data_IF_193559652050
#
_entry.id   IF_193559652050
#
_cell.length_a   1.000
_cell.length_b   1.000
_cell.length_c   1.000
_cell.angle_alpha   90.00
_cell.angle_beta   90.00
_cell.angle_gamma   90.00
#
_symmetry.space_group_name_H-M   'P 1'
#
loop_
_entity.id
_entity.type
_entity.pdbx_description
1 polymer ?
#
# COMPACT_ATOMS: atom_id res chain seq x y z
N UNK A 1 -11.00 -4.78 -1.91
CA UNK A 1 -10.12 -4.01 -0.42
C UNK A 1 -9.84 -4.67 0.81
N UNK A 2 -8.77 -4.68 1.74
CA UNK A 2 -8.43 -5.33 2.77
C UNK A 2 -8.88 -4.04 3.83
N UNK A 3 -10.13 -4.81 4.69
CA UNK A 3 -10.63 -3.73 5.40
C UNK A 3 -9.81 -4.19 6.66
N UNK A 4 -9.15 -3.09 7.70
CA UNK A 4 -8.44 -2.96 8.53
C UNK A 4 -8.28 -1.61 9.38
N UNK A 5 -8.40 -1.77 10.26
CA UNK A 5 -7.74 -0.33 11.17
C UNK A 5 -5.82 0.38 11.05
N UNK A 6 -5.14 -0.41 10.58
CA UNK A 6 -3.87 -0.31 10.24
C UNK A 6 -3.71 0.25 8.50
N UNK A 7 -4.73 -0.31 7.73
CA UNK A 7 -4.66 0.19 6.46
C UNK A 7 -5.27 1.60 6.12
N UNK A 8 -4.32 2.60 5.92
CA UNK A 8 -4.09 3.83 5.10
C UNK A 8 -4.50 3.43 3.82
N UNK A 9 -5.81 4.51 3.33
CA UNK A 9 -5.73 4.71 1.75
C UNK A 9 -5.36 5.42 0.96
N UNK A 10 -4.22 5.66 0.39
CA UNK A 10 -3.45 6.57 0.03
C UNK A 10 -3.44 6.14 -1.60
N UNK A 11 -4.15 6.92 -2.84
CA UNK A 11 -3.57 6.78 -4.28
C UNK A 11 -2.43 7.14 -4.19
N UNK A 12 -1.74 6.24 -4.93
CA UNK A 12 -0.32 6.50 -5.20
C UNK A 12 0.00 7.78 -6.12
N UNK A 13 -0.63 8.79 -6.92
CA UNK A 13 -0.64 9.92 -7.27
C UNK A 13 -0.58 11.04 -6.60
N UNK A 14 -0.97 10.64 -5.15
CA UNK A 14 -1.34 11.58 -3.98
C UNK A 14 -0.70 11.16 -2.81
N UNK A 15 0.61 10.01 -2.96
CA UNK A 15 1.61 9.38 -1.80
C UNK A 15 2.19 10.70 -1.49
N UNK A 16 3.26 11.35 -2.41
CA UNK A 16 3.84 12.44 -2.66
C UNK A 16 3.73 13.05 -1.49
N UNK A 17 2.19 13.92 -1.89
CA UNK A 17 1.86 15.20 -0.99
C UNK A 17 1.01 14.65 0.06
N UNK A 18 0.94 12.61 0.60
CA UNK A 18 0.23 12.74 1.43
C UNK A 18 1.18 11.56 2.39
N UNK A 19 2.52 12.10 2.37
CA UNK A 19 3.63 11.12 3.20
C UNK A 19 3.49 11.15 4.31
N UNK A 20 3.16 12.74 5.18
CA UNK A 20 2.85 12.97 6.23
C UNK A 20 2.03 12.43 7.22
N UNK A 21 0.90 11.82 6.57
CA UNK A 21 -0.02 10.64 7.09
C UNK A 21 0.25 9.38 7.76
N UNK A 22 1.84 8.91 7.44
CA UNK A 22 2.20 7.35 7.92
C UNK A 22 2.60 7.75 9.16
N UNK A 23 3.07 6.91 9.63
CA UNK A 23 3.25 6.26 10.55
C UNK A 23 4.98 6.31 9.98
N UNK A 24 6.14 6.54 10.30
CA UNK A 24 6.90 6.37 9.61
C UNK A 24 7.63 5.68 11.11
N UNK A 25 7.51 5.17 12.41
CA UNK A 25 7.94 4.46 13.08
C UNK A 25 7.60 2.99 13.41
N UNK A 26 7.14 2.74 12.35
CA UNK A 26 6.61 1.03 12.23
C UNK A 26 6.61 0.52 10.87
N UNK A 27 6.59 -0.36 10.76
CA UNK A 27 6.50 -1.18 9.35
C UNK A 27 5.74 -0.54 8.23
N UNK A 28 5.85 -0.36 6.98
CA UNK A 28 4.91 0.16 6.11
C UNK A 28 4.95 -0.93 5.47
N UNK A 29 3.88 -1.77 4.64
CA UNK A 29 3.56 -2.80 3.93
C UNK A 29 2.43 -2.07 2.91
N UNK A 30 3.24 -1.56 1.30
CA UNK A 30 2.56 -1.04 0.36
C UNK A 30 1.90 -2.15 -0.16
N UNK A 31 0.61 -2.16 -0.86
CA UNK A 31 0.50 -2.98 -1.71
C UNK A 31 -1.24 -2.04 -2.50
N UNK A 32 -1.34 -2.76 -3.57
CA UNK A 32 -2.58 -2.16 -4.53
C UNK A 32 -3.00 -3.96 -5.39
N UNK A 33 -3.67 -3.87 -6.35
CA UNK A 33 -4.83 -5.10 -6.86
C UNK A 33 -3.36 -6.24 -6.99
N UNK A 34 -2.74 -5.48 -8.03
CA UNK A 34 -1.38 -6.95 -8.30
C UNK A 34 -0.30 -6.24 -8.15
N UNK A 35 0.14 -5.83 -7.12
CA UNK A 35 1.19 -4.89 -6.61
C UNK A 35 2.79 -4.11 -7.16
N UNK A 36 1.98 -3.82 -8.60
CA UNK A 36 2.74 -2.76 -9.09
C UNK A 36 2.72 -1.18 -8.89
N UNK A 37 1.73 -1.27 -8.28
CA UNK A 37 1.35 0.46 -7.79
C UNK A 37 1.94 0.33 -6.14
N UNK A 38 1.74 -0.82 -5.49
CA UNK A 38 2.78 -0.94 -4.29
C UNK A 38 3.85 -0.91 -4.16
N UNK A 39 5.03 -1.67 -4.84
CA UNK A 39 6.06 -1.61 -5.45
C UNK A 39 6.79 0.10 -5.81
N UNK A 40 5.92 0.47 -6.63
CA UNK A 40 6.58 1.89 -6.71
C UNK A 40 5.92 2.93 -5.48
N UNK A 41 4.79 2.67 -4.93
CA UNK A 41 4.79 3.17 -3.66
C UNK A 41 6.05 2.90 -2.79
N UNK A 42 6.47 1.85 -2.72
CA UNK A 42 7.53 1.87 -1.84
C UNK A 42 9.03 2.29 -1.84
N UNK A 43 9.20 2.35 -3.24
CA UNK A 43 10.21 2.82 -4.20
C UNK A 43 10.39 4.53 -3.48
N UNK A 44 9.37 5.09 -3.63
CA UNK A 44 8.70 6.30 -3.04
C UNK A 44 8.72 6.83 -2.11
N UNK A 45 8.59 5.99 -0.86
CA UNK A 45 8.25 6.11 0.64
C UNK A 45 10.25 5.83 0.83
N UNK A 46 10.95 4.90 0.51
CA UNK A 46 12.20 5.12 0.45
C UNK A 46 13.01 6.40 -0.25
N UNK A 47 12.79 6.66 -1.14
CA UNK A 47 13.14 8.23 -1.79
C UNK A 47 12.87 9.56 -0.70
N UNK A 48 11.87 9.18 -0.20
CA UNK A 48 11.80 10.18 0.97
C UNK A 48 12.19 9.68 2.47
N UNK A 49 12.86 8.92 2.62
CA UNK A 49 14.17 8.03 3.69
C UNK A 49 13.33 7.37 5.04
N UNK A 50 12.34 6.90 4.47
CA UNK A 50 11.06 6.07 5.23
C UNK A 50 12.15 4.39 5.24
N UNK A 51 12.48 3.96 6.33
CA UNK A 51 13.66 3.10 6.91
C UNK A 51 13.00 1.89 6.51
N UNK A 52 11.73 1.49 6.78
CA UNK A 52 10.91 0.25 6.80
C UNK A 52 9.93 0.15 6.23
N UNK A 53 10.35 -0.31 4.89
CA UNK A 53 9.08 -0.55 3.80
C UNK A 53 9.02 -1.42 3.23
N UNK A 54 8.41 -2.57 3.13
CA UNK A 54 8.16 -3.50 2.20
C UNK A 54 7.07 -3.82 1.54
N UNK A 55 6.60 -4.68 0.29
CA UNK A 55 5.66 -4.62 -0.74
C UNK A 55 4.75 -5.82 -0.07
N UNK A 56 3.65 -5.86 -0.48
CA UNK A 56 2.99 -7.16 -0.76
C UNK A 56 2.93 -8.02 -1.78
N UNK A 57 3.59 -8.29 -2.44
CA UNK A 57 3.73 -9.27 -4.19
C UNK A 57 2.26 -10.28 -4.26
N UNK A 58 1.99 -10.41 -5.14
CA UNK A 58 0.28 -10.45 -5.57
C UNK A 58 -0.70 -9.72 -5.27
N UNK A 59 -0.05 -8.21 -4.76
CA UNK A 59 -1.68 -7.65 -4.02
C UNK A 59 -2.49 -7.85 -3.74
N UNK A 60 -3.80 -7.62 -3.33
CA UNK A 60 -5.23 -8.18 -3.30
C UNK A 60 -5.75 -9.32 -3.88
N UNK A 61 -4.94 -9.46 -5.04
CA UNK A 61 -5.48 -10.68 -5.89
C UNK A 61 -4.89 -12.06 -5.43
N UNK A 62 -3.75 -11.91 -4.78
CA UNK A 62 -3.41 -12.90 -4.13
C UNK A 62 -3.27 -12.78 -2.65
N UNK A 63 -4.29 -12.27 -2.18
CA UNK A 63 -4.41 -12.00 -0.57
C UNK A 63 -5.28 -13.30 -0.30
N UNK A 64 -5.30 -14.19 0.31
CA UNK A 64 -6.28 -15.83 0.39
C UNK A 64 -7.13 -15.24 1.66
N UNK A 65 -7.73 -14.30 2.35
CA UNK A 65 -8.61 -14.14 3.13
C UNK A 65 -9.97 -12.94 2.24
N UNK A 66 -11.18 -13.16 2.90
CA UNK A 66 -12.10 -12.18 2.74
C UNK A 66 -11.50 -10.66 2.57
N UNK A 67 -12.11 -9.88 1.68
CA UNK A 67 -12.09 -9.03 1.27
C UNK A 67 -13.27 -8.06 0.58
N UNK A 68 -13.11 -6.59 0.89
CA UNK A 68 -14.55 -6.03 0.39
C UNK A 68 -14.30 -5.60 -1.53
N UNK A 69 -15.63 -5.90 -2.04
CA UNK A 69 -15.61 -5.10 -3.07
C UNK A 69 -15.49 -6.06 -3.73
N UNK A 70 -15.53 -5.93 -5.10
CA UNK A 70 -15.12 -6.72 -6.28
C UNK A 70 -14.01 -6.79 -6.76
N UNK A 71 -12.82 -7.32 -6.95
CA UNK A 71 -11.20 -6.94 -7.37
C UNK A 71 -10.98 -6.78 -8.87
N UNK A 72 -12.20 -6.90 -9.59
CA UNK A 72 -13.02 -6.99 -11.34
C UNK A 72 -13.06 -6.18 -11.82
N UNK A 73 -13.79 -5.31 -11.22
CA UNK A 73 -14.76 -3.76 -11.58
C UNK A 73 -13.86 -3.10 -10.99
N UNK A 74 -12.59 -2.43 -12.03
CA UNK A 74 -12.26 -0.89 -11.58
C UNK A 74 -12.51 0.31 -12.60
#
# INVERSE_FOLDING_TARGET
RIEHSNVTLIPLGKLRSEIDKLSRDKEIITFCQLSLRGYEAQRILEAQGVKNVKFMDGGVVGWPFETIGSVWEA
#
